data_IF_056798625111
#
_entry.id   IF_056798625111
#
_cell.length_a   1.000
_cell.length_b   1.000
_cell.length_c   1.000
_cell.angle_alpha   90.00
_cell.angle_beta   90.00
_cell.angle_gamma   90.00
#
_symmetry.space_group_name_H-M   'P 1'
#
loop_
_entity.id
_entity.type
_entity.pdbx_description
1 polymer ?
#
# COMPACT_ATOMS: atom_id res chain seq x y z
N UNK A 1 -25.70 3.17 -14.60
CA UNK A 1 -25.12 4.56 -13.98
C UNK A 1 -24.88 4.09 -12.48
N UNK A 2 -23.72 3.71 -12.29
CA UNK A 2 -23.51 3.44 -10.74
C UNK A 2 -23.05 4.76 -10.51
N UNK A 3 -22.37 4.99 -8.64
CA UNK A 3 -22.17 6.37 -8.17
C UNK A 3 -20.73 6.67 -8.61
N UNK A 4 -20.80 7.72 -9.63
CA UNK A 4 -19.43 8.40 -9.95
C UNK A 4 -18.15 8.97 -8.63
N UNK A 5 -17.34 9.37 -8.94
CA UNK A 5 -16.21 9.41 -7.83
C UNK A 5 -17.02 10.95 -7.29
N UNK A 6 -17.21 11.77 -8.11
CA UNK A 6 -17.71 12.76 -7.61
C UNK A 6 -18.72 12.65 -6.22
N UNK A 7 -19.89 11.81 -7.07
CA UNK A 7 -20.57 11.69 -5.31
C UNK A 7 -20.59 10.94 -4.16
N UNK A 8 -19.12 9.85 -4.34
CA UNK A 8 -18.53 9.18 -3.48
C UNK A 8 -17.85 10.57 -2.54
N UNK A 9 -17.50 11.49 -3.17
CA UNK A 9 -16.56 12.62 -2.76
C UNK A 9 -17.76 13.92 -1.64
N UNK A 10 -18.53 13.51 -2.39
CA UNK A 10 -19.47 14.95 -1.55
C UNK A 10 -20.42 13.84 -0.37
N UNK A 11 -20.53 12.55 -0.89
CA UNK A 11 -20.98 11.95 0.66
C UNK A 11 -19.77 11.64 1.44
N UNK A 12 -18.59 11.29 1.15
CA UNK A 12 -17.64 11.26 2.17
C UNK A 12 -17.31 12.66 2.54
N UNK A 13 -17.49 13.79 2.09
CA UNK A 13 -17.46 14.96 2.49
C UNK A 13 -18.46 15.09 4.03
N UNK A 14 -19.89 15.00 3.79
CA UNK A 14 -20.96 14.51 4.50
C UNK A 14 -21.00 13.88 5.90
N UNK A 15 -20.10 13.03 5.87
CA UNK A 15 -19.90 11.97 6.60
C UNK A 15 -18.46 12.28 7.59
N UNK A 16 -17.54 13.26 7.22
CA UNK A 16 -16.24 13.66 7.56
C UNK A 16 -17.09 15.18 8.43
N UNK A 17 -18.38 15.62 7.94
CA UNK A 17 -19.13 16.49 8.83
C UNK A 17 -19.70 16.53 9.86
N UNK A 18 -20.35 15.49 9.82
CA UNK A 18 -21.13 14.37 10.49
C UNK A 18 -20.37 14.08 11.94
N UNK A 19 -18.97 13.15 11.33
CA UNK A 19 -18.59 12.87 13.00
C UNK A 19 -16.83 12.79 13.15
N UNK A 20 -16.22 14.40 12.31
CA UNK A 20 -15.60 15.10 12.33
C UNK A 20 -14.59 14.02 11.76
N UNK A 21 -13.34 15.17 10.97
CA UNK A 21 -11.90 14.15 10.69
C UNK A 21 -11.29 13.67 11.36
N UNK A 22 -11.55 13.77 12.87
CA UNK A 22 -10.43 12.71 13.77
C UNK A 22 -11.29 11.48 14.07
N UNK A 23 -12.13 11.29 13.72
CA UNK A 23 -13.20 10.19 14.30
C UNK A 23 -12.73 9.06 13.06
N UNK A 24 -13.00 9.24 11.91
CA UNK A 24 -12.64 8.62 10.66
C UNK A 24 -11.34 7.88 11.34
N UNK A 25 -9.91 8.27 10.42
CA UNK A 25 -8.51 7.79 11.21
C UNK A 25 -8.35 7.22 12.34
N UNK A 26 -9.55 7.40 13.72
CA UNK A 26 -9.12 7.13 14.59
C UNK A 26 -10.17 5.41 14.72
N UNK A 27 -11.02 5.29 14.07
CA UNK A 27 -11.78 4.41 13.52
C UNK A 27 -10.98 3.17 12.66
N UNK A 28 -10.79 3.93 11.74
CA UNK A 28 -10.31 3.36 10.56
C UNK A 28 -8.16 2.57 11.43
N UNK A 29 -7.98 3.07 12.45
CA UNK A 29 -6.80 2.47 13.16
C UNK A 29 -7.12 1.56 13.85
N UNK A 30 -8.39 1.52 14.34
CA UNK A 30 -9.04 0.12 15.20
C UNK A 30 -9.34 -0.59 14.66
N UNK A 31 -10.05 -0.67 13.27
CA UNK A 31 -10.68 -1.19 12.29
C UNK A 31 -9.58 -2.19 12.06
N UNK A 32 -8.22 -1.59 11.46
CA UNK A 32 -7.18 -1.62 10.59
C UNK A 32 -5.94 -2.64 11.44
N UNK A 33 -6.21 -2.65 12.66
CA UNK A 33 -5.27 -3.01 13.53
C UNK A 33 -6.14 -4.94 13.65
N UNK A 34 -7.36 -4.95 13.95
CA UNK A 34 -8.52 -5.77 14.38
C UNK A 34 -8.32 -6.44 12.87
N UNK A 35 -8.27 -6.09 11.41
CA UNK A 35 -8.29 -6.85 10.36
C UNK A 35 -6.77 -7.13 10.28
N UNK A 36 -5.77 -6.61 10.28
CA UNK A 36 -4.06 -6.72 10.04
C UNK A 36 -4.21 -8.05 11.23
N UNK A 37 -4.39 -8.06 12.44
CA UNK A 37 -4.74 -9.01 13.12
C UNK A 37 -5.17 -10.34 12.49
N UNK A 38 -6.27 -10.41 12.51
CA UNK A 38 -7.14 -11.28 11.44
C UNK A 38 -6.49 -12.16 10.83
N UNK A 39 -5.67 -10.79 9.79
CA UNK A 39 -5.06 -11.63 8.43
C UNK A 39 -4.00 -11.97 8.99
N UNK A 40 -3.39 -11.75 9.59
CA UNK A 40 -1.95 -12.55 10.07
C UNK A 40 -2.16 -13.90 10.69
N UNK A 41 -2.79 -13.88 11.49
CA UNK A 41 -3.37 -15.05 12.51
C UNK A 41 -4.04 -16.01 11.11
N UNK A 42 -4.95 -16.03 10.47
CA UNK A 42 -5.59 -16.42 9.27
C UNK A 42 -3.80 -16.89 8.21
N UNK A 43 -3.37 -16.43 8.00
CA UNK A 43 -1.83 -16.56 6.63
C UNK A 43 -0.71 -17.51 7.78
N UNK A 44 -1.05 -17.32 9.33
CA UNK A 44 0.48 -18.27 9.82
C UNK A 44 -0.72 -19.68 9.69
N UNK A 45 -1.77 -20.06 9.92
CA UNK A 45 -2.05 -21.14 10.39
C UNK A 45 -2.18 -21.62 8.26
N UNK A 46 -2.21 -21.18 7.29
CA UNK A 46 -1.89 -21.31 6.40
C UNK A 46 -0.36 -21.11 5.55
N UNK A 47 0.77 -20.43 6.00
CA UNK A 47 2.30 -20.32 6.28
C UNK A 47 3.10 -21.03 6.53
N UNK A 48 2.54 -22.05 7.05
CA UNK A 48 2.81 -23.33 8.09
C UNK A 48 3.18 -24.48 7.10
N UNK A 49 2.51 -24.25 5.58
CA UNK A 49 2.95 -25.07 4.47
C UNK A 49 3.59 -24.61 3.89
N UNK A 50 4.34 -23.27 4.18
CA UNK A 50 4.80 -22.62 2.77
C UNK A 50 5.86 -21.69 3.18
N UNK A 51 6.70 -22.15 3.96
CA UNK A 51 8.21 -21.49 4.26
C UNK A 51 9.40 -22.17 3.91
N UNK A 52 9.38 -21.94 2.34
CA UNK A 52 10.81 -22.51 1.81
C UNK A 52 10.87 -22.21 0.50
N UNK A 53 10.68 -21.21 0.62
CA UNK A 53 11.14 -20.23 -0.40
C UNK A 53 10.79 -18.92 -0.49
N UNK A 54 11.63 -18.39 -0.90
CA UNK A 54 11.99 -16.47 -1.07
C UNK A 54 12.44 -15.56 0.05
N UNK A 55 13.71 -15.83 0.21
CA UNK A 55 14.71 -15.01 0.53
C UNK A 55 15.60 -14.43 -0.60
N UNK A 56 14.88 -13.64 -1.30
CA UNK A 56 15.57 -13.02 -2.19
C UNK A 56 14.63 -11.91 -3.23
N UNK A 57 14.53 -11.10 -2.77
CA UNK A 57 14.46 -9.75 -3.80
C UNK A 57 14.70 -8.25 -2.53
N UNK A 58 16.01 -7.89 -2.31
CA UNK A 58 16.50 -6.66 -2.14
C UNK A 58 17.30 -5.98 -2.29
N UNK A 59 17.77 -5.51 -3.85
CA UNK A 59 18.48 -4.58 -3.99
C UNK A 59 18.20 -4.48 -5.70
N UNK A 60 17.37 -3.61 -6.28
CA UNK A 60 17.16 -3.02 -6.84
C UNK A 60 16.46 -1.46 -6.81
N UNK A 61 17.00 -0.34 -8.03
CA UNK A 61 16.65 1.02 -7.83
C UNK A 61 17.60 1.77 -6.60
N UNK A 62 18.96 1.79 -6.83
CA UNK A 62 19.95 2.93 -6.18
C UNK A 62 20.54 2.93 -7.87
N UNK A 63 19.62 4.31 -8.64
CA UNK A 63 20.48 5.07 -9.42
C UNK A 63 21.19 5.35 -10.03
N UNK A 64 20.68 4.62 -11.23
CA UNK A 64 20.96 4.64 -13.03
C UNK A 64 21.21 6.06 -13.69
N UNK A 65 21.39 6.92 -12.86
CA UNK A 65 21.09 8.27 -13.72
C UNK A 65 22.24 9.25 -13.80
N UNK A 66 23.61 8.72 -13.92
CA UNK A 66 24.59 9.39 -14.38
C UNK A 66 26.01 8.67 -14.78
N UNK A 67 26.10 8.56 -16.23
CA UNK A 67 27.33 8.37 -16.74
C UNK A 67 26.91 8.45 -18.51
N UNK A 68 26.39 9.79 -18.93
CA UNK A 68 26.69 9.62 -20.12
C UNK A 68 27.57 10.67 -20.34
N UNK A 69 29.15 10.43 -20.52
CA UNK A 69 30.13 11.29 -21.12
C UNK A 69 31.31 10.30 -21.25
N UNK A 70 31.92 10.24 -22.65
CA UNK A 70 32.67 9.71 -23.40
C UNK A 70 33.15 8.07 -23.12
N UNK A 71 32.63 7.08 -24.43
CA UNK A 71 33.62 6.72 -25.08
C UNK A 71 33.61 6.95 -26.56
N UNK A 72 34.56 7.82 -27.05
CA UNK A 72 35.11 8.10 -28.54
C UNK A 72 34.55 6.93 -29.50
N UNK A 73 34.83 7.44 -30.90
CA UNK A 73 34.84 7.00 -32.21
C UNK A 73 34.87 6.03 -32.85
N UNK A 74 33.70 5.68 -33.39
CA UNK A 74 33.70 4.74 -34.13
C UNK A 74 34.49 5.31 -35.18
N UNK A 75 34.94 4.31 -36.13
CA UNK A 75 35.81 4.38 -37.04
C UNK A 75 34.58 5.08 -38.50
#
# INVERSE_FOLDING_TARGET
>A
MGPSVQQLLIVLLIIVLLFGAKKIPELAKGLGKGIKSFKSEMETDDKKAENVEKVEEKKEEAITATKVDETTKSA
#
